data_IF_455530078139
#
_entry.id   IF_455530078139
#
_cell.length_a   1.000
_cell.length_b   1.000
_cell.length_c   1.000
_cell.angle_alpha   90.00
_cell.angle_beta   90.00
_cell.angle_gamma   90.00
#
_symmetry.space_group_name_H-M   'P 1'
#
loop_
_entity.id
_entity.type
_entity.pdbx_description
1 polymer ?
#
# COMPACT_ATOMS: atom_id res chain seq x y z
N UNK A 1 56.84 20.11 -65.04
CA UNK A 1 55.95 19.20 -65.28
C UNK A 1 56.14 18.68 -64.55
N UNK A 2 54.31 18.43 -64.33
CA UNK A 2 53.91 16.80 -63.50
C UNK A 2 52.80 17.49 -62.76
N UNK A 3 51.31 17.37 -63.25
CA UNK A 3 50.23 17.94 -63.31
C UNK A 3 49.19 16.71 -62.02
N UNK A 4 49.53 16.70 -60.66
CA UNK A 4 48.80 15.72 -59.72
C UNK A 4 47.48 16.17 -59.55
N UNK A 5 46.51 15.43 -59.70
CA UNK A 5 45.22 15.49 -59.84
C UNK A 5 45.15 15.39 -58.17
N UNK A 6 44.48 15.77 -57.05
CA UNK A 6 43.44 15.62 -56.10
C UNK A 6 42.35 15.24 -56.33
N UNK A 7 41.82 14.00 -55.98
CA UNK A 7 40.60 13.92 -55.63
C UNK A 7 40.20 13.66 -54.41
N UNK A 8 38.86 14.93 -54.42
CA UNK A 8 38.11 14.78 -53.28
C UNK A 8 37.61 13.94 -53.03
N UNK A 9 37.67 13.17 -51.67
CA UNK A 9 36.75 11.90 -51.57
C UNK A 9 35.76 12.57 -50.41
N UNK A 10 34.16 12.79 -51.19
CA UNK A 10 33.11 13.05 -50.31
C UNK A 10 33.21 12.50 -48.84
N UNK A 11 33.10 12.30 -47.80
CA UNK A 11 32.47 11.53 -46.87
C UNK A 11 31.30 11.76 -46.32
N UNK A 12 30.19 11.09 -46.40
CA UNK A 12 29.14 11.40 -46.42
C UNK A 12 28.96 10.68 -44.88
N UNK A 13 28.73 11.85 -44.04
CA UNK A 13 29.07 11.67 -42.45
C UNK A 13 27.26 11.56 -42.26
N UNK A 14 26.90 9.83 -41.97
CA UNK A 14 25.65 9.29 -41.73
C UNK A 14 25.42 9.79 -40.17
N UNK A 15 24.86 10.55 -40.03
CA UNK A 15 24.11 11.16 -38.68
C UNK A 15 22.99 10.48 -38.85
N UNK A 16 23.26 9.02 -37.20
CA UNK A 16 22.27 8.83 -36.67
C UNK A 16 21.57 9.84 -35.45
N UNK A 17 20.08 9.86 -35.90
CA UNK A 17 19.62 10.91 -34.85
C UNK A 17 19.49 9.55 -34.31
N UNK A 18 20.05 9.61 -32.75
CA UNK A 18 19.36 8.89 -31.87
C UNK A 18 17.83 9.33 -31.36
N UNK A 19 16.53 9.09 -31.55
CA UNK A 19 15.40 9.75 -31.41
C UNK A 19 15.35 9.04 -29.89
N UNK A 20 15.65 10.35 -28.94
CA UNK A 20 14.91 10.42 -27.88
C UNK A 20 13.60 10.01 -27.60
N UNK A 21 13.27 8.75 -27.31
CA UNK A 21 11.83 8.38 -27.49
C UNK A 21 11.75 8.99 -25.71
N UNK A 22 11.00 9.91 -25.65
CA UNK A 22 10.08 10.94 -24.51
C UNK A 22 9.29 9.52 -23.89
N UNK A 23 9.22 8.64 -23.08
CA UNK A 23 8.45 8.00 -22.76
C UNK A 23 7.71 9.26 -21.68
N UNK A 24 6.61 9.53 -22.47
CA UNK A 24 5.47 9.92 -22.24
C UNK A 24 4.87 9.52 -20.74
N UNK A 25 5.30 10.18 -19.69
CA UNK A 25 4.83 9.65 -18.50
C UNK A 25 3.49 10.39 -18.57
N UNK A 26 2.67 9.58 -18.36
CA UNK A 26 0.84 9.75 -18.37
C UNK A 26 0.72 10.92 -16.64
N UNK A 27 0.47 11.53 -17.46
CA UNK A 27 0.76 12.92 -16.28
C UNK A 27 -0.71 12.59 -15.32
N UNK A 28 -0.23 12.16 -13.92
CA UNK A 28 -1.90 11.79 -13.33
C UNK A 28 -2.65 12.90 -13.12
N UNK A 29 -3.87 12.21 -13.24
CA UNK A 29 -4.93 13.63 -13.19
C UNK A 29 -5.19 14.34 -11.73
N UNK A 30 -4.67 15.78 -11.78
CA UNK A 30 -4.45 16.36 -10.67
C UNK A 30 -5.37 17.57 -10.58
N UNK A 31 -5.59 18.01 -9.61
CA UNK A 31 -6.66 19.61 -9.74
C UNK A 31 -5.76 20.50 -10.86
N UNK A 32 -6.83 21.17 -11.42
CA UNK A 32 -6.28 22.34 -11.99
C UNK A 32 -5.61 23.23 -11.50
N UNK A 33 -4.29 23.63 -11.78
CA UNK A 33 -3.70 24.64 -11.12
C UNK A 33 -2.68 24.37 -9.95
N UNK A 34 -2.76 22.66 -9.84
CA UNK A 34 -1.78 22.48 -9.10
C UNK A 34 -0.24 22.60 -9.38
N UNK A 35 0.37 22.75 -9.11
CA UNK A 35 1.88 23.01 -9.40
C UNK A 35 2.82 22.00 -8.42
N UNK A 36 3.09 21.02 -9.35
CA UNK A 36 3.67 19.63 -9.12
C UNK A 36 5.29 19.91 -9.16
N UNK A 37 6.06 19.38 -7.93
CA UNK A 37 7.50 19.32 -8.27
C UNK A 37 8.47 18.74 -9.51
N UNK A 38 9.78 19.05 -9.73
CA UNK A 38 10.06 18.51 -11.11
C UNK A 38 10.17 17.38 -10.53
N UNK A 39 10.65 16.19 -9.44
CA UNK A 39 10.65 15.21 -9.08
C UNK A 39 9.62 15.16 -8.38
N UNK A 40 8.88 13.65 -8.84
CA UNK A 40 8.00 13.25 -8.18
C UNK A 40 8.36 12.05 -6.81
N UNK A 41 8.99 12.69 -5.90
CA UNK A 41 9.20 11.64 -4.54
C UNK A 41 8.79 12.37 -3.62
N UNK A 42 8.61 11.55 -2.27
CA UNK A 42 8.36 11.56 -1.05
C UNK A 42 8.97 11.35 -0.51
N UNK A 43 9.81 11.96 0.70
CA UNK A 43 10.51 11.43 1.76
C UNK A 43 9.93 11.74 2.99
N UNK A 44 9.87 10.81 4.00
CA UNK A 44 8.96 11.02 5.21
C UNK A 44 9.19 10.21 6.29
N UNK A 45 9.02 10.77 7.26
CA UNK A 45 9.89 9.45 8.12
C UNK A 45 8.36 9.05 8.85
N UNK A 46 8.68 7.89 9.55
CA UNK A 46 7.94 6.65 9.85
C UNK A 46 7.82 6.08 11.20
N UNK A 47 8.51 7.47 11.86
CA UNK A 47 8.97 6.70 13.56
C UNK A 47 9.73 5.60 13.61
N UNK A 48 9.36 4.50 14.18
CA UNK A 48 10.34 3.39 14.33
C UNK A 48 10.79 2.79 13.43
N UNK A 49 11.85 1.55 12.56
CA UNK A 49 11.93 0.80 11.77
C UNK A 49 10.62 -0.34 11.98
N UNK A 50 10.03 -0.53 10.17
CA UNK A 50 9.22 -1.42 9.99
C UNK A 50 9.52 -2.76 10.33
N UNK A 51 9.08 -3.73 11.07
CA UNK A 51 9.41 -5.29 11.77
C UNK A 51 8.98 -5.70 10.59
N UNK A 52 7.75 -5.58 10.01
CA UNK A 52 7.64 -6.41 9.09
C UNK A 52 6.07 -5.74 7.79
N UNK A 53 6.07 -5.71 6.62
CA UNK A 53 5.61 -5.61 5.57
C UNK A 53 4.43 -6.88 5.24
N UNK A 54 4.56 -8.14 6.16
CA UNK A 54 3.35 -9.00 6.10
C UNK A 54 2.25 -8.73 7.16
N UNK A 55 0.74 -8.02 5.86
CA UNK A 55 -0.38 -7.54 6.88
C UNK A 55 -0.86 -8.44 7.70
N UNK A 56 -0.77 -9.76 7.78
CA UNK A 56 -0.67 -10.38 9.12
C UNK A 56 -0.12 -10.69 9.89
N UNK A 57 1.08 -10.49 9.92
CA UNK A 57 2.23 -10.44 11.06
C UNK A 57 2.39 -8.71 11.74
N UNK A 58 1.86 -8.03 11.15
CA UNK A 58 2.17 -6.67 11.49
C UNK A 58 1.24 -6.24 12.65
N UNK A 59 1.37 -5.48 13.62
CA UNK A 59 1.54 -4.52 14.81
C UNK A 59 1.17 -3.19 15.31
N UNK A 60 2.04 -2.59 13.86
CA UNK A 60 2.44 -1.48 14.26
C UNK A 60 2.09 0.14 13.70
N UNK A 61 1.75 1.31 14.10
CA UNK A 61 1.37 2.03 12.77
C UNK A 61 2.44 2.03 11.31
N UNK A 62 4.15 2.34 12.00
CA UNK A 62 5.07 2.21 11.43
C UNK A 62 4.73 1.31 9.75
N UNK A 63 4.33 0.19 9.98
CA UNK A 63 4.15 -1.29 9.52
C UNK A 63 2.76 -1.13 8.51
N UNK A 64 1.76 -0.28 9.15
CA UNK A 64 0.65 0.07 8.71
C UNK A 64 0.67 0.86 7.63
N UNK A 65 1.93 2.13 7.71
CA UNK A 65 1.39 3.08 6.59
C UNK A 65 2.76 2.59 5.43
N UNK A 66 3.48 1.54 5.52
CA UNK A 66 4.33 0.89 4.28
C UNK A 66 3.17 -0.36 3.76
N UNK A 67 2.17 -0.66 4.72
CA UNK A 67 1.49 -1.59 4.00
C UNK A 67 0.46 -1.24 3.05
N UNK A 68 -0.29 -0.31 3.57
CA UNK A 68 -1.17 1.00 2.94
C UNK A 68 -0.54 1.17 1.19
N UNK A 69 0.50 1.55 1.28
CA UNK A 69 0.97 1.95 -0.06
C UNK A 69 1.05 0.67 -0.81
N UNK A 70 1.67 -0.40 -0.32
CA UNK A 70 2.07 -1.70 -0.87
C UNK A 70 0.74 -2.58 -1.21
N UNK A 71 -0.26 -3.10 -0.29
CA UNK A 71 -1.16 -3.80 -0.55
C UNK A 71 -2.59 -2.78 -0.33
N UNK A 72 -3.56 -3.39 -1.09
CA UNK A 72 -5.15 -2.59 -1.71
C UNK A 72 -5.99 -3.74 -1.09
N UNK A 73 -7.04 -3.55 -0.03
CA UNK A 73 -8.34 -4.13 0.31
C UNK A 73 -9.19 -4.01 -0.73
N UNK A 74 -10.12 -4.86 -0.15
CA UNK A 74 -11.66 -4.43 -0.73
C UNK A 74 -11.77 -2.93 -0.77
N UNK A 75 -11.65 -2.20 0.47
CA UNK A 75 -12.00 -0.79 0.41
C UNK A 75 -10.73 0.10 1.07
N UNK A 76 -10.88 1.08 0.61
CA UNK A 76 -9.76 1.68 1.20
C UNK A 76 -10.56 3.42 1.85
N UNK A 77 -9.84 4.37 2.75
CA UNK A 77 -10.59 5.73 3.08
C UNK A 77 -9.83 6.41 2.42
N UNK A 78 -10.46 7.49 2.45
CA UNK A 78 -10.38 8.53 1.67
C UNK A 78 -9.49 9.60 2.78
N UNK A 79 -9.46 11.33 2.54
CA UNK A 79 -8.15 11.98 3.69
C UNK A 79 -9.63 12.01 4.52
N UNK A 80 -10.76 11.92 4.45
CA UNK A 80 -11.52 12.50 5.54
C UNK A 80 -12.22 10.97 6.56
N UNK A 81 -11.42 9.84 6.26
CA UNK A 81 -11.65 8.83 6.78
C UNK A 81 -13.23 7.95 6.40
N UNK A 82 -13.54 8.65 4.88
CA UNK A 82 -14.76 8.01 4.76
C UNK A 82 -14.35 6.63 3.94
N UNK A 83 -15.12 5.26 4.11
CA UNK A 83 -15.34 4.30 3.35
C UNK A 83 -14.97 4.37 1.97
N UNK A 84 -14.39 4.35 1.03
CA UNK A 84 -14.39 4.03 -0.56
C UNK A 84 -14.13 2.59 -1.13
N UNK A 85 -14.36 2.74 -2.14
CA UNK A 85 -14.23 1.49 -3.16
C UNK A 85 -12.55 1.29 -3.34
N UNK A 86 -11.98 0.17 -3.18
CA UNK A 86 -10.56 -0.02 -3.57
C UNK A 86 -10.68 -1.60 -4.77
N UNK A 87 -9.91 -2.17 -4.18
CA UNK A 87 -10.41 -3.77 -5.10
C UNK A 87 -11.80 -3.98 -5.36
N UNK A 88 -12.51 -4.03 -4.16
CA UNK A 88 -14.19 -4.27 -4.68
C UNK A 88 -14.78 -2.66 -5.19
N UNK A 89 -14.96 -2.81 -6.09
CA UNK A 89 -16.02 -1.80 -6.94
C UNK A 89 -16.97 -1.73 -6.48
N UNK A 90 -18.05 -2.22 -5.85
CA UNK A 90 -18.96 -2.58 -5.21
C UNK A 90 -19.28 -3.09 -4.44
N UNK A 91 -20.23 -3.21 -3.29
CA UNK A 91 -20.64 -4.66 -2.09
C UNK A 91 -22.22 -4.34 -2.06
N UNK A 92 -22.67 -5.53 -1.89
CA UNK A 92 -24.03 -5.50 -1.71
C UNK A 92 -24.49 -6.32 0.04
N UNK A 93 -25.27 -6.33 0.60
CA UNK A 93 -25.75 -6.79 1.62
C UNK A 93 -27.31 -6.34 1.73
N UNK A 94 -28.38 -6.95 2.02
CA UNK A 94 -29.80 -7.19 3.29
C UNK A 94 -29.84 -7.24 4.64
N UNK A 95 -28.65 -8.16 5.12
CA UNK A 95 -28.92 -8.38 6.42
C UNK A 95 -28.05 -8.07 7.17
N UNK A 96 -27.04 -7.69 6.90
CA UNK A 96 -25.43 -6.96 7.57
C UNK A 96 -25.04 -8.13 8.00
N UNK A 97 -25.17 -9.35 7.53
CA UNK A 97 -24.59 -11.16 7.84
C UNK A 97 -23.87 -11.62 6.54
N UNK A 98 -24.49 -11.18 5.57
CA UNK A 98 -23.94 -11.75 4.09
C UNK A 98 -23.32 -10.65 3.51
N UNK A 99 -22.44 -10.37 2.82
CA UNK A 99 -21.57 -9.59 1.99
C UNK A 99 -20.92 -10.32 0.55
N UNK A 100 -21.92 -9.38 -0.60
CA UNK A 100 -21.04 -9.98 -1.96
C UNK A 100 -20.41 -8.70 -1.84
N UNK A 101 -18.82 -8.95 -2.62
CA UNK A 101 -18.47 -7.75 -3.05
C UNK A 101 -17.81 -7.88 -4.24
N UNK A 102 -18.20 -7.33 -5.11
CA UNK A 102 -17.91 -7.36 -6.31
C UNK A 102 -16.28 -6.62 -6.78
N UNK A 103 -15.55 -7.44 -7.29
CA UNK A 103 -14.03 -7.08 -7.59
C UNK A 103 -13.51 -6.34 -8.95
N UNK A 104 -12.88 -5.22 -9.41
CA UNK A 104 -12.31 -4.67 -10.47
C UNK A 104 -12.07 -5.47 -11.05
N UNK A 105 -12.47 -5.57 -12.47
CA UNK A 105 -11.74 -6.37 -13.95
C UNK A 105 -10.25 -6.28 -13.66
N UNK A 106 -10.04 -5.09 -13.59
CA UNK A 106 -8.66 -4.46 -14.07
C UNK A 106 -7.39 -4.45 -12.73
N UNK A 107 -8.14 -5.16 -11.52
CA UNK A 107 -7.26 -5.02 -10.40
C UNK A 107 -5.90 -6.14 -10.83
N UNK A 108 -4.90 -5.77 -10.51
CA UNK A 108 -3.56 -6.66 -10.77
C UNK A 108 -2.48 -6.76 -8.86
N UNK A 109 -2.11 -7.75 -9.34
CA UNK A 109 -0.50 -7.91 -8.49
C UNK A 109 0.56 -7.17 -9.82
N UNK A 110 1.61 -6.59 -8.64
CA UNK A 110 2.74 -5.95 -9.24
C UNK A 110 3.19 -6.81 -10.26
N UNK A 111 3.08 -7.98 -10.51
CA UNK A 111 3.63 -9.00 -11.38
C UNK A 111 3.03 -9.47 -13.05
N UNK A 112 1.89 -8.52 -12.54
CA UNK A 112 1.02 -8.70 -13.87
C UNK A 112 -0.16 -9.39 -13.55
N UNK A 113 -0.11 -10.38 -12.34
CA UNK A 113 -1.54 -11.13 -12.39
C UNK A 113 -2.45 -10.32 -11.71
N UNK A 114 -3.69 -11.63 -12.39
CA UNK A 114 -5.24 -10.59 -12.02
C UNK A 114 -5.49 -10.72 -10.15
N UNK A 115 -5.73 -9.87 -9.71
CA UNK A 115 -6.24 -10.15 -8.01
C UNK A 115 -7.84 -10.35 -8.57
N UNK A 116 -7.97 -11.47 -7.75
CA UNK A 116 -8.99 -12.57 -7.48
C UNK A 116 -9.53 -12.63 -6.37
N UNK A 117 -10.78 -13.19 -6.33
CA UNK A 117 -11.52 -13.58 -5.17
C UNK A 117 -11.07 -14.62 -4.13
N UNK A 118 -10.37 -15.46 -4.79
CA UNK A 118 -9.55 -15.84 -4.29
C UNK A 118 -8.06 -15.93 -3.45
N UNK A 119 -7.57 -14.50 -4.00
CA UNK A 119 -6.51 -14.44 -3.17
C UNK A 119 -7.39 -13.82 -1.86
N UNK A 120 -8.42 -13.17 -1.77
CA UNK A 120 -9.01 -12.72 -0.20
C UNK A 120 -9.54 -14.37 0.18
N UNK A 121 -9.82 -15.01 0.06
CA UNK A 121 -10.12 -16.02 0.59
C UNK A 121 -8.92 -17.07 1.56
N UNK A 122 -7.92 -16.79 0.77
CA UNK A 122 -6.45 -17.20 1.19
C UNK A 122 -6.35 -17.16 2.36
N UNK A 123 -6.13 -15.07 1.87
CA UNK A 123 -5.53 -14.47 2.59
C UNK A 123 -6.35 -14.36 4.49
N UNK A 124 -7.52 -14.22 3.79
CA UNK A 124 -8.58 -14.05 5.42
C UNK A 124 -8.48 -15.48 5.77
N UNK A 125 -8.45 -16.58 4.97
CA UNK A 125 -8.10 -18.03 6.09
C UNK A 125 -6.49 -17.95 6.42
N UNK A 126 -5.64 -17.44 5.74
CA UNK A 126 -4.35 -17.15 6.47
C UNK A 126 -4.28 -16.37 7.55
N UNK A 127 -5.03 -15.18 7.79
CA UNK A 127 -4.93 -14.49 8.65
C UNK A 127 -5.90 -15.32 10.16
N UNK A 128 -6.69 -16.14 10.05
CA UNK A 128 -7.19 -16.65 11.18
C UNK A 128 -6.59 -17.93 11.38
N UNK A 129 -5.29 -18.53 10.42
CA UNK A 129 -4.94 -19.72 10.54
C UNK A 129 -3.83 -19.62 11.95
N UNK A 130 -3.64 -20.92 12.87
CA UNK A 130 -2.84 -20.78 13.96
C UNK A 130 -1.50 -20.72 13.79
N UNK A 131 -1.30 -21.61 12.24
CA UNK A 131 0.05 -21.78 12.08
C UNK A 131 0.79 -19.60 11.61
N UNK A 132 -0.39 -19.21 10.98
CA UNK A 132 0.30 -17.84 10.67
C UNK A 132 0.69 -17.17 11.60
N UNK A 133 0.39 -17.52 13.18
CA UNK A 133 0.70 -16.85 14.57
C UNK A 133 0.70 -15.14 14.80
N UNK A 134 -0.68 -15.20 14.09
CA UNK A 134 -1.06 -13.46 13.73
C UNK A 134 -1.28 -12.50 14.96
N UNK A 135 -0.36 -11.77 15.44
CA UNK A 135 -0.93 -10.92 16.51
C UNK A 135 -2.69 -10.13 16.51
N UNK A 136 -2.82 -10.35 15.02
CA UNK A 136 -4.16 -9.41 15.12
C UNK A 136 -4.90 -10.27 14.34
N UNK A 137 -4.90 -11.27 14.88
CA UNK A 137 -6.26 -12.47 14.66
C UNK A 137 -7.65 -12.34 15.54
N UNK A 138 -7.26 -11.72 16.36
CA UNK A 138 -8.71 -11.01 17.35
C UNK A 138 -9.06 -10.12 16.38
N UNK A 139 -8.66 -9.37 15.70
CA UNK A 139 -9.47 -8.40 14.70
C UNK A 139 -10.48 -8.79 13.65
N UNK A 140 -10.22 -10.72 13.48
CA UNK A 140 -10.66 -11.27 12.81
C UNK A 140 -11.98 -12.18 12.98
N UNK A 141 -11.73 -12.03 14.44
CA UNK A 141 -12.60 -12.37 15.40
C UNK A 141 -13.87 -11.49 15.52
N UNK A 142 -13.38 -10.27 16.00
CA UNK A 142 -14.31 -8.85 16.03
C UNK A 142 -14.92 -8.63 14.56
N UNK A 143 -14.75 -9.28 13.16
CA UNK A 143 -15.33 -8.67 12.54
C UNK A 143 -16.47 -10.04 12.18
N UNK A 144 -16.94 -10.62 13.05
CA UNK A 144 -17.39 -11.62 13.77
C UNK A 144 -17.92 -13.11 12.08
N UNK A 145 -17.34 -13.19 10.83
CA UNK A 145 -16.86 -14.15 9.81
C UNK A 145 -17.27 -15.50 10.57
N UNK A 146 -18.29 -16.38 10.07
CA UNK A 146 -18.82 -17.42 10.58
C UNK A 146 -17.35 -18.37 10.77
N UNK A 147 -17.10 -19.18 11.71
CA UNK A 147 -16.23 -20.07 12.56
C UNK A 147 -14.44 -19.05 12.82
N UNK A 148 -14.56 -18.01 12.73
CA UNK A 148 -12.93 -17.40 12.78
C UNK A 148 -12.50 -17.67 14.42
N UNK A 149 -13.47 -17.47 15.13
CA UNK A 149 -12.89 -17.28 16.59
C UNK A 149 -12.73 -19.29 17.19
N UNK A 150 -13.35 -20.05 16.48
CA UNK A 150 -13.08 -21.73 16.70
C UNK A 150 -11.87 -21.98 16.20
N UNK A 151 -11.58 -21.26 15.00
CA UNK A 151 -9.62 -21.54 13.75
C UNK A 151 -9.49 -21.37 14.47
N UNK A 152 -9.12 -19.87 14.85
CA UNK A 152 -8.04 -19.30 15.69
C UNK A 152 -7.74 -20.11 16.63
N UNK A 153 -8.68 -20.28 17.49
CA UNK A 153 -8.70 -21.56 18.61
C UNK A 153 -8.51 -23.00 18.30
N UNK A 154 -8.04 -23.08 17.17
CA UNK A 154 -7.70 -24.38 16.54
C UNK A 154 -8.27 -25.55 16.62
N UNK A 155 -10.17 -25.27 17.18
CA UNK A 155 -11.02 -26.15 17.00
C UNK A 155 -11.47 -26.51 15.42
N UNK A 156 -11.74 -25.72 14.65
CA UNK A 156 -12.06 -25.74 13.04
C UNK A 156 -10.70 -25.67 12.13
N UNK A 157 -10.95 -26.16 10.91
CA UNK A 157 -9.91 -26.25 9.77
C UNK A 157 -10.20 -24.88 9.26
N UNK A 158 -9.01 -23.92 8.56
CA UNK A 158 -9.13 -22.54 8.18
C UNK A 158 -10.57 -22.28 6.83
N UNK A 159 -10.33 -23.67 6.27
CA UNK A 159 -11.31 -23.82 5.31
C UNK A 159 -12.53 -23.30 5.47
N UNK A 160 -12.95 -23.66 6.46
CA UNK A 160 -14.13 -23.50 7.39
C UNK A 160 -14.39 -22.06 7.71
N UNK A 161 -13.83 -21.72 7.31
CA UNK A 161 -14.38 -19.42 7.71
C UNK A 161 -15.12 -19.11 6.61
N UNK A 162 -16.00 -18.44 7.00
CA UNK A 162 -17.17 -17.89 5.97
C UNK A 162 -16.91 -16.91 5.03
N UNK A 163 -16.11 -17.82 4.35
CA UNK A 163 -15.48 -16.58 3.03
C UNK A 163 -15.05 -17.30 2.06
N UNK A 164 -16.06 -17.16 1.16
CA UNK A 164 -15.99 -18.00 -0.57
C UNK A 164 -15.94 -16.95 -1.92
N UNK A 165 -15.41 -17.70 -2.61
CA UNK A 165 -15.00 -16.94 -3.87
C UNK A 165 -16.28 -17.48 -4.80
N UNK A 166 -16.86 -17.04 -5.34
CA UNK A 166 -18.27 -17.59 -5.94
C UNK A 166 -17.69 -17.98 -7.77
N UNK A 167 -16.73 -16.88 -7.93
CA UNK A 167 -16.18 -16.97 -9.42
C UNK A 167 -14.97 -15.93 -8.94
N UNK A 168 -14.00 -15.30 -10.00
CA UNK A 168 -12.84 -14.78 -10.13
C UNK A 168 -13.36 -13.03 -9.48
N UNK A 169 -14.24 -12.97 -9.81
CA UNK A 169 -14.49 -11.26 -9.19
C UNK A 169 -15.78 -11.30 -8.58
N UNK A 170 -16.62 -12.10 -7.72
CA UNK A 170 -17.20 -12.25 -6.58
C UNK A 170 -17.25 -12.95 -5.39
N UNK A 171 -16.50 -12.00 -4.20
CA UNK A 171 -16.51 -12.35 -2.87
C UNK A 171 -17.87 -12.49 -1.87
N UNK A 172 -17.84 -13.67 -1.77
CA UNK A 172 -19.06 -13.69 -0.81
C UNK A 172 -18.34 -14.06 0.97
N UNK A 173 -18.85 -12.90 1.75
CA UNK A 173 -17.99 -13.13 3.33
C UNK A 173 -19.93 -13.18 3.86
N UNK A 174 -19.83 -14.28 4.98
CA UNK A 174 -20.93 -14.68 5.70
C UNK A 174 -20.19 -14.39 7.33
N UNK A 175 -21.33 -14.21 7.99
CA UNK A 175 -21.32 -13.24 9.56
C UNK A 175 -21.96 -13.92 10.17
N UNK A 176 -21.99 -14.11 11.70
CA UNK A 176 -22.46 -14.91 12.60
C UNK A 176 -23.97 -14.21 13.22
N UNK A 177 -23.27 -12.35 12.85
CA UNK A 177 -24.20 -11.75 13.80
C UNK A 177 -24.18 -10.89 12.36
N UNK A 178 -25.13 -9.76 12.58
CA UNK A 178 -25.52 -8.48 12.20
C UNK A 178 -24.19 -7.65 12.23
N UNK A 179 -23.40 -7.15 11.17
CA UNK A 179 -22.75 -6.12 11.39
C UNK A 179 -22.00 -4.88 10.58
N UNK A 180 -23.18 -4.26 11.05
CA UNK A 180 -23.54 -2.88 10.06
C UNK A 180 -21.97 -2.45 9.53
N UNK A 181 -21.03 -2.39 10.39
CA UNK A 181 -19.89 -1.70 9.92
C UNK A 181 -18.61 -2.68 9.50
N UNK A 182 -19.27 -3.95 9.19
CA UNK A 182 -18.14 -4.59 8.55
C UNK A 182 -17.33 -4.42 7.21
N UNK A 183 -17.89 -3.74 6.18
CA UNK A 183 -17.31 -3.07 5.32
C UNK A 183 -16.30 -2.11 5.30
N UNK A 184 -16.28 -1.23 6.65
CA UNK A 184 -15.02 -0.39 6.71
C UNK A 184 -14.08 -1.01 7.77
N UNK A 185 -14.40 -2.04 8.20
CA UNK A 185 -13.26 -3.09 8.89
C UNK A 185 -12.18 -3.57 7.67
N UNK A 186 -13.03 -4.25 6.48
CA UNK A 186 -12.25 -4.72 5.45
C UNK A 186 -10.84 -3.70 5.10
N UNK A 187 -11.23 -2.61 5.26
CA UNK A 187 -10.18 -1.42 4.98
C UNK A 187 -8.82 -2.20 6.11
N UNK A 188 -9.04 -2.10 7.01
CA UNK A 188 -7.49 -2.84 8.44
C UNK A 188 -6.65 -3.30 7.08
N UNK A 189 -5.07 -3.46 8.05
CA UNK A 189 -4.08 -3.56 7.70
C UNK A 189 -4.40 -5.17 7.44
N UNK A 190 -4.72 -5.91 8.59
CA UNK A 190 -5.11 -7.25 8.23
C UNK A 190 -6.02 -8.00 7.64
N UNK A 191 -6.70 -7.60 6.83
CA UNK A 191 -7.35 -7.80 5.62
C UNK A 191 -7.02 -7.60 4.31
N UNK A 192 -6.15 -7.03 4.42
CA UNK A 192 -5.04 -6.99 2.95
C UNK A 192 -4.48 -8.28 2.25
N UNK A 193 -4.86 -8.72 1.15
CA UNK A 193 -4.83 -9.44 0.94
C UNK A 193 -3.58 -9.76 0.58
N UNK A 194 -2.96 -10.81 0.50
CA UNK A 194 -1.65 -11.54 -0.31
C UNK A 194 -1.58 -12.13 -1.12
N UNK A 195 -0.56 -12.33 -2.16
CA UNK A 195 0.07 -13.32 -3.08
C UNK A 195 0.34 -14.65 -3.32
N UNK A 196 -0.98 -15.34 -3.05
CA UNK A 196 -0.43 -16.88 -2.61
C UNK A 196 0.18 -17.63 -3.35
N UNK A 197 0.89 -17.62 -4.21
CA UNK A 197 2.13 -18.45 -5.30
C UNK A 197 2.75 -17.79 -4.71
N UNK A 198 3.29 -16.64 -4.56
CA UNK A 198 4.53 -15.73 -3.62
C UNK A 198 4.51 -16.12 -2.26
N UNK A 199 3.72 -16.40 -1.19
CA UNK A 199 4.10 -16.71 -0.20
C UNK A 199 4.34 -18.28 0.08
N UNK A 200 3.23 -19.14 -0.78
CA UNK A 200 3.74 -20.32 -0.97
C UNK A 200 5.07 -20.83 -1.37
N UNK A 201 5.20 -20.21 -2.57
CA UNK A 201 7.11 -20.32 -2.50
C UNK A 201 8.45 -19.90 -2.02
N UNK A 202 7.96 -19.02 -1.49
CA UNK A 202 9.19 -18.36 -0.91
C UNK A 202 8.72 -18.43 1.08
N UNK A 203 7.79 -18.35 1.30
CA UNK A 203 7.73 -18.70 2.74
C UNK A 203 7.96 -17.31 3.45
N UNK A 204 8.56 -17.38 4.64
CA UNK A 204 8.68 -15.80 5.87
C UNK A 204 9.22 -15.25 4.62
N UNK A 205 10.44 -15.71 3.42
CA UNK A 205 10.71 -14.52 2.75
C UNK A 205 9.97 -13.93 1.43
N UNK A 206 8.92 -14.81 1.39
CA UNK A 206 8.49 -13.35 0.54
C UNK A 206 8.39 -11.68 0.77
N UNK A 207 7.89 -11.39 2.22
CA UNK A 207 8.63 -9.92 2.10
C UNK A 207 9.51 -9.33 1.96
N UNK A 208 10.82 -9.64 1.46
CA UNK A 208 11.76 -9.46 0.69
C UNK A 208 12.16 -8.51 -0.55
N UNK A 209 12.32 -7.44 -0.42
CA UNK A 209 12.03 -6.90 -1.94
C UNK A 209 12.77 -7.38 -3.45
N UNK A 210 13.25 -8.49 -3.18
CA UNK A 210 13.13 -9.09 -4.72
C UNK A 210 11.84 -10.01 -4.82
N UNK A 211 11.03 -10.69 -3.59
CA UNK A 211 10.34 -11.62 -3.63
C UNK A 211 8.91 -10.65 -3.66
N UNK A 212 8.54 -9.58 -2.91
CA UNK A 212 7.22 -9.21 -2.63
C UNK A 212 6.62 -9.25 -3.88
N UNK A 213 5.14 -9.19 -4.04
CA UNK A 213 4.43 -9.07 -5.29
C UNK A 213 3.04 -8.60 -4.08
N UNK A 214 2.64 -6.87 -4.31
CA UNK A 214 1.54 -6.18 -3.75
C UNK A 214 0.98 -6.17 -5.02
N UNK A 215 -0.61 -5.92 -4.53
CA UNK A 215 -1.68 -5.13 -5.36
C UNK A 215 -1.61 -3.64 -5.40
N UNK A 216 -0.93 -2.62 -4.65
CA UNK A 216 -1.16 -1.22 -3.81
C UNK A 216 -0.45 -0.07 -5.59
N UNK A 217 -0.47 0.98 -5.02
CA UNK A 217 0.14 2.15 -6.02
C UNK A 217 1.41 2.05 -5.81
N UNK A 218 2.28 1.65 -4.79
CA UNK A 218 3.61 1.15 -4.88
C UNK A 218 4.51 -0.57 -4.33
N UNK A 219 5.69 -0.56 -5.07
CA UNK A 219 6.01 -1.78 -4.70
C UNK A 219 7.59 -1.47 -3.97
N UNK A 220 7.94 -2.79 -3.07
CA UNK A 220 9.04 -2.13 -2.75
C UNK A 220 10.26 -2.17 -3.60
N UNK A 221 10.93 -1.62 -3.81
CA UNK A 221 12.06 -1.32 -4.85
C UNK A 221 13.52 -1.37 -3.98
N UNK A 222 13.71 -1.08 -2.33
CA UNK A 222 14.96 -1.27 -1.75
C UNK A 222 14.40 -1.27 0.02
N UNK A 223 15.20 -2.03 1.08
CA UNK A 223 15.05 -1.82 2.22
C UNK A 223 16.02 -2.34 2.54
N UNK A 224 16.65 -1.40 3.21
CA UNK A 224 17.99 -1.51 4.57
C UNK A 224 17.26 -1.55 5.84
N UNK A 225 17.69 -2.02 6.34
CA UNK A 225 17.01 -2.30 7.98
C UNK A 225 17.71 -0.86 8.60
N UNK A 226 17.17 -0.03 9.97
CA UNK A 226 17.23 0.57 10.25
C UNK A 226 18.05 1.96 9.29
N UNK A 227 17.84 2.07 8.22
CA UNK A 227 18.14 3.14 7.11
C UNK A 227 16.83 3.89 6.55
N UNK A 228 16.25 2.64 5.62
CA UNK A 228 15.25 3.37 5.24
C UNK A 228 14.47 2.24 3.78
N UNK A 229 13.33 2.35 3.93
CA UNK A 229 12.66 1.43 3.05
C UNK A 229 11.65 2.30 1.76
N UNK A 230 12.42 1.94 0.61
CA UNK A 230 12.12 2.93 -0.93
C UNK A 230 10.75 1.84 -1.51
N UNK A 231 10.14 2.35 -1.95
CA UNK A 231 9.14 2.15 -2.36
C UNK A 231 9.09 2.99 -4.46
N UNK A 232 8.24 2.79 -4.96
CA UNK A 232 8.45 2.62 -6.27
C UNK A 232 7.51 2.67 -7.24
N UNK A 233 6.53 3.59 -7.97
CA UNK A 233 5.62 3.43 -8.40
C UNK A 233 5.57 1.70 -8.89
N UNK A 234 3.96 1.57 -8.98
CA UNK A 234 3.43 0.15 -9.54
C UNK A 234 2.62 0.80 -10.80
N UNK A 235 3.05 0.40 -11.75
CA UNK A 235 2.72 0.59 -12.83
C UNK A 235 1.11 -0.05 -13.09
N UNK A 236 1.30 -1.66 -12.73
CA UNK A 236 0.13 -2.43 -12.64
C UNK A 236 -1.17 -1.95 -11.79
N UNK A 237 -0.75 -0.86 -11.00
CA UNK A 237 -2.24 -0.90 -10.24
C UNK A 237 -3.19 0.14 -11.25
N UNK A 238 -4.52 -0.49 -10.37
CA UNK A 238 -5.36 -0.49 -11.87
C UNK A 238 -5.89 1.32 -11.45
N UNK A 239 -5.15 2.01 -10.31
CA UNK A 239 -5.43 3.40 -10.29
C UNK A 239 -4.46 4.18 -10.39
N UNK A 240 -3.38 3.73 -11.20
CA UNK A 240 -1.88 4.05 -12.18
C UNK A 240 -1.85 5.49 -12.52
N UNK A 241 -3.51 5.72 -12.93
CA UNK A 241 -3.51 6.65 -13.74
C UNK A 241 -3.69 8.45 -12.86
N UNK A 242 -3.94 8.18 -11.78
CA UNK A 242 -4.30 9.07 -10.52
C UNK A 242 -2.87 9.23 -9.68
N UNK A 243 -2.21 8.17 -9.75
CA UNK A 243 -0.80 8.25 -8.61
C UNK A 243 -0.08 9.46 -9.38
N UNK A 244 0.61 9.88 -8.41
CA UNK A 244 1.16 11.51 -9.00
C UNK A 244 2.86 10.86 -8.90
N UNK A 245 3.13 10.41 -7.63
CA UNK A 245 4.41 10.00 -6.87
C UNK A 245 5.08 8.27 -7.32
N UNK A 246 6.35 9.08 -7.72
CA UNK A 246 7.00 7.70 -8.78
C UNK A 246 7.82 6.60 -7.47
N UNK A 247 8.33 7.68 -6.84
CA UNK A 247 9.15 6.86 -5.65
C UNK A 247 8.59 7.76 -3.83
N UNK A 248 8.54 6.89 -3.09
CA UNK A 248 8.48 6.92 -1.73
C UNK A 248 9.51 6.50 -0.73
N UNK A 249 10.37 7.02 0.19
CA UNK A 249 10.88 6.73 1.07
C UNK A 249 10.56 6.79 2.61
N UNK A 250 10.69 5.89 3.33
CA UNK A 250 10.31 6.17 4.10
C UNK A 250 11.24 5.96 5.54
N UNK A 251 11.58 6.77 6.31
CA UNK A 251 12.93 6.35 7.52
C UNK A 251 12.40 6.41 8.38
N UNK A 252 13.10 5.50 9.11
CA UNK A 252 12.98 4.91 10.63
C UNK A 252 13.76 6.24 11.61
N UNK A 253 12.72 7.79 11.89
CA UNK A 253 13.22 9.05 12.96
C UNK A 253 12.62 8.56 14.13
N UNK A 254 13.08 8.13 15.10
CA UNK A 254 12.85 7.61 16.62
C UNK A 254 12.34 8.92 17.21
N UNK A 255 13.51 10.11 17.37
CA UNK A 255 13.50 10.91 18.09
C UNK A 255 12.63 12.30 17.20
N UNK A 256 11.14 12.38 17.64
CA UNK A 256 10.30 13.62 17.06
C UNK A 256 11.14 14.84 16.73
N UNK A 257 11.87 15.34 18.12
CA UNK A 257 12.65 16.66 17.56
C UNK A 257 13.47 16.60 16.11
N UNK A 258 14.32 15.66 16.02
CA UNK A 258 15.34 15.18 15.02
C UNK A 258 14.75 15.16 13.61
N UNK A 259 13.13 14.23 14.26
CA UNK A 259 12.50 14.33 12.44
C UNK A 259 12.06 15.83 11.90
N UNK A 260 11.23 16.22 12.91
CA UNK A 260 11.09 17.85 12.84
C UNK A 260 11.87 18.77 12.40
N UNK A 261 13.48 18.80 12.79
CA UNK A 261 14.65 19.23 11.93
C UNK A 261 14.71 19.32 11.09
N UNK A 262 14.41 17.60 10.57
CA UNK A 262 14.79 17.24 9.23
C UNK A 262 13.89 18.06 8.43
N UNK A 263 12.94 18.22 8.53
CA UNK A 263 11.80 18.73 7.95
C UNK A 263 11.85 20.27 7.58
N UNK A 264 11.98 20.82 8.76
CA UNK A 264 12.06 22.25 8.79
C UNK A 264 13.96 22.88 7.85
N UNK A 265 14.60 21.47 7.58
CA UNK A 265 15.84 21.92 6.88
C UNK A 265 15.32 21.46 5.27
N UNK A 266 13.76 20.86 5.59
CA UNK A 266 14.15 20.47 3.77
C UNK A 266 14.54 19.29 3.28
N UNK A 267 14.71 18.32 4.48
CA UNK A 267 15.43 17.23 3.67
C UNK A 267 14.37 16.38 3.73
N UNK A 268 13.19 16.18 4.65
CA UNK A 268 11.94 15.33 4.69
C UNK A 268 10.66 16.29 3.92
N UNK A 269 10.06 16.24 3.64
CA UNK A 269 8.53 16.35 3.33
C UNK A 269 7.42 16.17 4.26
N UNK A 270 7.57 15.02 5.27
CA UNK A 270 6.36 14.85 6.05
C UNK A 270 6.37 13.78 7.24
N UNK A 271 6.33 14.62 8.44
CA UNK A 271 6.77 13.88 9.70
C UNK A 271 5.51 13.09 10.33
N UNK A 272 5.97 12.00 10.62
CA UNK A 272 4.96 10.75 11.65
C UNK A 272 4.42 11.25 12.69
N UNK A 273 4.86 12.40 13.86
CA UNK A 273 4.85 12.68 14.49
C UNK A 273 5.19 14.07 15.16
N UNK A 274 4.26 15.23 15.42
CA UNK A 274 4.80 16.43 16.09
C UNK A 274 5.08 16.56 17.66
N UNK A 275 6.28 16.85 17.88
CA UNK A 275 6.81 17.16 18.99
C UNK A 275 5.39 18.13 19.78
N UNK A 276 4.90 17.76 21.11
CA UNK A 276 3.85 18.16 21.52
C UNK A 276 4.61 19.71 22.26
N UNK A 277 5.41 19.91 22.56
CA UNK A 277 6.23 20.60 23.27
C UNK A 277 6.84 22.16 22.08
N UNK A 278 6.74 21.50 21.04
CA UNK A 278 6.96 22.48 19.71
C UNK A 278 5.16 23.22 18.72
N UNK A 279 4.43 22.28 19.29
CA UNK A 279 3.20 22.46 18.62
C UNK A 279 2.86 24.18 18.25
N UNK A 280 2.29 24.77 19.13
CA UNK A 280 2.19 26.10 19.64
C UNK A 280 2.74 26.99 18.38
N UNK A 281 3.96 26.84 18.50
CA UNK A 281 5.15 27.68 17.73
C UNK A 281 5.57 26.99 16.36
N UNK A 282 4.95 25.75 16.17
CA UNK A 282 4.74 25.34 14.46
C UNK A 282 3.56 25.63 14.14
N UNK A 283 2.65 25.94 14.54
CA UNK A 283 1.40 25.95 14.29
C UNK A 283 0.99 27.06 14.08
N UNK A 284 1.83 28.59 14.62
CA UNK A 284 2.15 29.99 13.69
C UNK A 284 3.14 30.16 13.26
N UNK A 285 4.40 29.14 12.96
CA UNK A 285 4.81 29.74 11.97
C UNK A 285 4.92 29.28 10.82
N UNK A 286 4.75 27.92 10.76
CA UNK A 286 4.12 26.92 9.58
C UNK A 286 2.72 26.46 9.16
N UNK A 287 1.71 27.58 9.57
CA UNK A 287 0.18 27.04 9.70
C UNK A 287 -0.04 26.02 8.29
N UNK A 288 0.38 26.21 7.27
CA UNK A 288 0.29 25.70 6.28
C UNK A 288 0.61 24.28 6.07
N UNK A 289 1.90 24.11 6.88
CA UNK A 289 2.39 22.64 6.85
C UNK A 289 2.14 21.93 8.30
N UNK A 290 0.69 22.39 9.02
CA UNK A 290 0.30 21.85 10.32
C UNK A 290 -1.17 21.39 10.31
N UNK A 291 -1.30 20.20 9.86
CA UNK A 291 -2.62 19.21 9.83
C UNK A 291 -2.89 19.31 11.39
N UNK A 292 -4.30 19.04 11.85
CA UNK A 292 -4.63 18.91 13.25
C UNK A 292 -5.88 18.46 12.38
N UNK A 293 -6.07 16.71 12.43
CA UNK A 293 -7.41 16.24 12.29
C UNK A 293 -7.82 15.20 13.29
N UNK A 294 -9.11 15.13 13.69
CA UNK A 294 -9.74 14.50 14.54
C UNK A 294 -9.79 13.30 14.28
N UNK A 295 -9.57 12.56 15.46
CA UNK A 295 -9.52 10.63 15.69
C UNK A 295 -10.06 10.11 16.45
N UNK A 296 -10.66 8.95 15.72
CA UNK A 296 -11.76 8.25 16.90
C UNK A 296 -10.52 6.71 17.19
N UNK A 297 -10.21 7.27 18.48
CA UNK A 297 -9.34 6.52 19.29
C UNK A 297 -9.81 6.44 20.61
N UNK A 298 -9.44 5.56 21.34
CA UNK A 298 -8.92 5.33 22.69
C UNK A 298 -7.55 5.44 23.24
N UNK A 299 -7.31 6.37 23.92
CA UNK A 299 -6.03 6.10 25.15
C UNK A 299 -6.20 5.68 26.08
N UNK A 300 -5.45 4.71 26.42
CA UNK A 300 -5.71 4.29 27.68
C UNK A 300 -3.85 3.64 28.17
N UNK A 301 -3.76 3.91 29.35
CA UNK A 301 -2.79 3.17 30.58
C UNK A 301 -3.12 1.95 30.83
N UNK A 302 -2.68 0.93 31.37
CA UNK A 302 -2.75 -0.44 31.55
C UNK A 302 -1.51 -0.63 32.66
#
# INVERSE_FOLDING_TARGET
MYKNKITQALLLGAGLAVAATSTTSIAADVPAGTKLAKVQELVRGNGTEVATIDPHKSQGVPESHVIRDLLEGLVNQDADGNTIPGVAKSWETSDNKTFTFHLRDDAKWSNGDPVTAGDFVYSFQRAVDPATASPYSWYMEYTKMVNAKDIIAGKKDKSELGVKALDDKTLVVELETAVPYFVMMTGHTTMKPVHQATVEKFGDQWTKPENFVGNGAFKVNNWVVNERLEMVRNTNYWDNDKTVLNKVTFLPIENQVAEMNRFLSGEIHFTSTLPTEHFKRLKKEHADSVSVEGSLCTYYYS
#
